data_IF_192155371892
#
_entry.id   IF_192155371892
#
_cell.length_a   1.000
_cell.length_b   1.000
_cell.length_c   1.000
_cell.angle_alpha   90.00
_cell.angle_beta   90.00
_cell.angle_gamma   90.00
#
_symmetry.space_group_name_H-M   'P 1'
#
loop_
_entity.id
_entity.type
_entity.pdbx_description
1 polymer ?
#
# COMPACT_ATOMS: atom_id res chain seq x y z
N UNK A 1 -20.02 23.17 16.37
CA UNK A 1 -18.73 21.85 16.17
C UNK A 1 -19.08 21.47 14.73
N UNK A 2 -18.42 22.62 13.66
CA UNK A 2 -18.65 21.93 12.17
C UNK A 2 -17.39 22.31 11.32
N UNK A 3 -16.37 23.04 12.42
CA UNK A 3 -15.16 23.35 11.48
C UNK A 3 -14.26 22.45 11.30
N UNK A 4 -14.19 21.29 11.14
CA UNK A 4 -13.26 20.24 10.75
C UNK A 4 -13.90 18.96 10.34
N UNK A 5 -15.58 18.65 9.68
CA UNK A 5 -16.34 18.22 9.11
C UNK A 5 -15.39 17.89 7.43
N UNK A 6 -14.78 16.42 7.86
CA UNK A 6 -14.35 15.69 6.66
C UNK A 6 -12.70 16.09 6.70
N UNK A 7 -11.88 16.20 7.53
CA UNK A 7 -11.06 16.56 7.94
C UNK A 7 -10.32 15.33 7.75
N UNK A 8 -10.83 14.25 8.22
CA UNK A 8 -9.76 12.67 8.34
C UNK A 8 -9.74 12.58 6.79
N UNK A 9 -10.63 12.46 5.92
CA UNK A 9 -10.33 12.14 4.45
C UNK A 9 -9.43 13.03 3.80
N UNK A 10 -9.00 14.62 4.13
CA UNK A 10 -8.11 15.34 3.72
C UNK A 10 -6.71 14.97 4.09
N UNK A 11 -6.45 14.19 5.66
CA UNK A 11 -5.25 14.01 6.33
C UNK A 11 -4.66 12.51 5.09
N UNK A 12 -5.74 11.96 4.34
CA UNK A 12 -5.30 10.78 3.40
C UNK A 12 -5.17 11.19 2.10
N UNK A 13 -5.29 12.23 1.60
CA UNK A 13 -4.69 13.02 0.28
C UNK A 13 -3.26 13.29 0.37
N UNK A 14 -2.81 13.15 -0.96
CA UNK A 14 -1.35 13.83 -1.53
C UNK A 14 -1.73 15.98 -0.76
N UNK A 15 -0.39 16.25 -0.38
CA UNK A 15 -0.40 17.33 -0.87
C UNK A 15 -0.68 18.47 -1.87
N UNK A 16 -0.12 17.06 -2.69
CA UNK A 16 -0.68 17.79 -4.38
C UNK A 16 -2.24 17.77 -4.37
N UNK A 17 -2.38 17.16 -4.19
CA UNK A 17 -3.72 16.78 -5.01
C UNK A 17 -4.85 17.79 -4.36
N UNK A 18 -4.96 18.41 -3.33
CA UNK A 18 -5.16 19.43 -2.45
C UNK A 18 -5.74 20.52 -2.97
N UNK A 19 -7.02 20.82 -3.19
CA UNK A 19 -7.33 22.36 -3.59
C UNK A 19 -7.21 23.71 -2.06
N UNK A 20 -7.09 24.76 -2.74
CA UNK A 20 -6.76 25.81 -1.83
C UNK A 20 -7.57 25.72 -0.84
N UNK A 21 -8.53 25.51 -1.42
CA UNK A 21 -9.52 25.49 0.75
C UNK A 21 -9.43 24.22 1.41
N UNK A 22 -9.36 23.02 0.92
CA UNK A 22 -8.73 21.50 1.90
C UNK A 22 -7.78 22.24 2.47
N UNK A 23 -6.70 22.96 1.37
CA UNK A 23 -5.00 23.00 1.78
C UNK A 23 -5.52 24.21 3.47
N UNK A 24 -5.93 25.52 3.36
CA UNK A 24 -6.57 26.76 3.99
C UNK A 24 -6.98 25.45 5.33
N UNK A 25 -8.07 24.67 5.38
CA UNK A 25 -8.42 23.64 6.01
C UNK A 25 -7.58 22.96 7.48
N UNK A 26 -6.99 22.27 6.46
CA UNK A 26 -5.82 21.70 7.14
C UNK A 26 -4.42 22.23 7.63
N UNK A 27 -4.24 23.39 6.90
CA UNK A 27 -3.25 24.15 7.93
C UNK A 27 -3.63 24.35 9.00
N UNK A 28 -5.00 25.02 9.63
CA UNK A 28 -5.67 25.33 10.42
C UNK A 28 -5.73 24.17 11.64
N UNK A 29 -6.01 22.95 10.75
CA UNK A 29 -5.64 21.66 11.89
C UNK A 29 -4.48 21.30 12.53
N UNK A 30 -3.57 21.74 11.97
CA UNK A 30 -2.30 21.78 12.03
C UNK A 30 -1.88 23.20 12.99
N UNK A 31 -2.33 23.96 13.41
CA UNK A 31 -1.85 24.87 14.18
C UNK A 31 -2.43 24.60 15.51
N UNK A 32 -3.61 23.81 15.48
CA UNK A 32 -4.48 23.59 16.85
C UNK A 32 -3.80 21.92 17.11
N UNK A 33 -3.08 21.18 16.18
CA UNK A 33 -2.56 20.25 16.89
C UNK A 33 -0.89 19.94 15.57
N UNK A 34 -0.21 20.51 16.41
CA UNK A 34 1.56 20.01 15.79
C UNK A 34 1.85 18.40 15.33
N UNK A 35 1.27 17.85 16.33
CA UNK A 35 1.91 16.38 16.93
C UNK A 35 1.15 15.66 15.11
N UNK A 36 -0.46 16.26 14.55
CA UNK A 36 -1.01 15.53 13.74
C UNK A 36 -0.39 16.01 12.49
N UNK A 37 0.59 16.86 12.69
CA UNK A 37 1.19 17.84 11.01
C UNK A 37 2.04 17.06 11.44
N UNK A 38 3.06 16.57 12.26
CA UNK A 38 4.14 15.70 12.23
C UNK A 38 3.91 14.23 12.01
N UNK A 39 2.73 13.51 11.87
CA UNK A 39 2.74 12.13 11.80
C UNK A 39 2.16 11.91 10.24
N UNK A 40 1.43 13.45 9.53
CA UNK A 40 1.40 13.68 7.98
C UNK A 40 2.63 13.93 7.00
N UNK A 41 3.01 14.59 7.89
CA UNK A 41 4.19 14.89 7.27
C UNK A 41 5.41 13.48 7.03
N UNK A 42 5.29 12.63 8.17
CA UNK A 42 6.05 11.42 7.89
C UNK A 42 5.27 10.30 6.87
N UNK A 43 3.99 10.54 7.40
CA UNK A 43 3.16 9.80 6.34
C UNK A 43 3.86 10.10 4.40
N UNK A 44 3.60 11.43 4.32
CA UNK A 44 4.50 11.84 2.82
C UNK A 44 5.54 11.53 2.59
N UNK A 45 6.42 11.50 3.47
CA UNK A 45 8.00 11.37 3.33
C UNK A 45 8.25 9.86 3.33
N UNK A 46 7.00 9.14 3.67
CA UNK A 46 6.99 7.69 3.28
C UNK A 46 6.97 7.71 1.90
N UNK A 47 5.70 8.48 1.64
CA UNK A 47 5.14 8.34 -0.19
C UNK A 47 6.36 8.59 -1.12
N UNK A 48 6.91 9.58 -0.71
CA UNK A 48 7.82 10.27 -1.04
C UNK A 48 8.82 8.99 -1.38
N UNK A 49 9.66 8.68 -0.46
CA UNK A 49 10.43 7.54 -0.59
C UNK A 49 10.20 6.32 -1.56
N UNK A 50 9.08 5.44 -1.73
CA UNK A 50 7.85 4.48 -2.37
C UNK A 50 8.15 4.71 -3.33
N UNK A 51 7.68 6.26 -3.99
CA UNK A 51 7.83 6.80 -5.90
C UNK A 51 8.80 7.21 -5.83
N UNK A 52 9.96 7.50 -5.17
CA UNK A 52 11.20 7.57 -5.83
C UNK A 52 11.34 5.92 -6.60
N UNK A 53 12.55 6.76 -8.06
CA UNK A 53 12.77 5.77 -8.58
C UNK A 53 14.56 5.31 -8.39
N UNK A 54 14.76 4.55 -6.96
CA UNK A 54 15.58 4.25 -6.35
C UNK A 54 16.00 2.81 -6.35
N UNK A 55 17.41 2.57 -6.44
CA UNK A 55 18.22 1.35 -6.08
C UNK A 55 17.36 0.48 -4.52
N UNK A 56 16.89 -0.34 -4.70
CA UNK A 56 17.40 -1.59 -3.27
C UNK A 56 17.82 -0.74 -2.07
N UNK A 57 19.50 -0.46 -2.30
CA UNK A 57 20.27 -0.40 -1.68
C UNK A 57 20.17 1.15 -0.89
N UNK A 58 19.74 2.23 -1.83
CA UNK A 58 19.19 3.58 -1.80
C UNK A 58 17.75 3.53 -1.27
N UNK A 59 17.05 2.95 -1.29
CA UNK A 59 15.71 2.76 -0.33
C UNK A 59 15.22 2.15 0.75
N UNK A 60 15.88 1.16 0.67
CA UNK A 60 16.61 0.62 2.49
C UNK A 60 17.51 1.51 3.34
N UNK A 61 18.05 2.59 2.88
CA UNK A 61 19.19 3.78 3.66
C UNK A 61 18.16 4.67 3.88
N UNK A 62 16.94 4.68 3.18
CA UNK A 62 15.99 6.25 2.78
C UNK A 62 14.93 5.94 4.18
N UNK A 63 14.73 4.76 3.60
CA UNK A 63 13.58 4.14 5.03
C UNK A 63 14.04 4.27 6.69
N UNK A 64 15.48 3.65 6.39
CA UNK A 64 15.91 3.72 7.70
C UNK A 64 16.14 5.35 8.58
N UNK A 65 16.76 5.90 7.45
CA UNK A 65 16.46 7.50 8.33
C UNK A 65 15.31 7.71 8.41
N UNK A 66 14.08 7.65 7.74
CA UNK A 66 12.86 7.96 8.06
C UNK A 66 12.23 7.32 9.02
N UNK A 67 12.69 6.27 9.78
CA UNK A 67 12.19 5.35 10.98
C UNK A 67 12.89 5.99 11.81
N UNK A 68 14.49 6.68 11.94
CA UNK A 68 14.75 7.36 12.95
C UNK A 68 14.23 8.92 13.10
N UNK A 69 14.09 9.40 11.96
CA UNK A 69 13.27 10.71 12.49
C UNK A 69 11.55 10.52 12.89
N UNK A 70 10.79 9.68 12.31
CA UNK A 70 9.85 9.39 13.07
C UNK A 70 9.75 9.11 14.93
N UNK A 71 10.78 8.25 15.13
CA UNK A 71 11.19 7.43 16.55
C UNK A 71 11.36 9.02 17.17
N UNK A 72 12.11 9.77 16.74
CA UNK A 72 12.30 11.26 17.34
C UNK A 72 11.23 12.10 17.54
N UNK A 73 9.76 12.17 16.39
CA UNK A 73 9.29 12.68 16.47
C UNK A 73 8.21 12.82 18.15
N UNK A 74 8.48 11.18 18.44
CA UNK A 74 7.83 10.81 19.98
C UNK A 74 6.59 10.67 19.31
N UNK A 75 6.16 10.43 18.61
CA UNK A 75 4.69 9.83 18.05
C UNK A 75 4.16 8.48 18.45
N UNK A 76 3.99 8.61 19.85
CA UNK A 76 3.21 6.82 19.97
C UNK A 76 2.53 5.97 19.37
N UNK A 77 1.79 6.76 18.76
CA UNK A 77 0.85 5.58 17.36
C UNK A 77 1.79 5.08 16.71
N UNK A 78 3.00 5.53 16.75
CA UNK A 78 3.80 5.19 15.51
C UNK A 78 5.19 3.83 15.83
N UNK A 79 4.88 3.69 17.20
CA UNK A 79 5.81 2.86 17.91
C UNK A 79 5.63 1.78 17.63
N UNK A 80 4.49 1.12 16.99
CA UNK A 80 3.98 -0.18 16.86
C UNK A 80 3.86 -0.71 15.17
N UNK A 81 3.81 0.55 14.70
CA UNK A 81 4.20 0.72 13.24
C UNK A 81 5.66 0.36 12.76
N UNK A 82 6.40 1.19 13.33
CA UNK A 82 8.01 1.06 13.42
C UNK A 82 8.29 0.04 13.86
N UNK A 83 8.11 -0.81 14.72
CA UNK A 83 8.38 -2.10 15.42
C UNK A 83 8.09 -2.81 14.30
N UNK A 84 6.94 -3.57 14.11
CA UNK A 84 6.43 -4.21 12.43
C UNK A 84 7.47 -3.94 11.82
N UNK A 85 7.44 -2.96 11.17
CA UNK A 85 8.48 -2.26 9.71
C UNK A 85 9.79 -2.51 10.08
N UNK A 86 10.28 -2.83 11.33
CA UNK A 86 11.67 -3.47 11.49
C UNK A 86 11.58 -4.62 11.75
N UNK A 87 10.90 -5.63 12.10
CA UNK A 87 10.57 -6.91 11.66
C UNK A 87 10.69 -7.45 10.59
N UNK A 88 9.87 -6.86 10.34
CA UNK A 88 9.66 -7.52 8.69
C UNK A 88 10.50 -6.27 7.49
N UNK A 89 11.63 -5.46 7.87
CA UNK A 89 12.20 -4.80 7.00
C UNK A 89 12.45 -5.03 5.90
N UNK A 90 13.62 -6.80 6.08
CA UNK A 90 14.33 -7.31 4.60
C UNK A 90 13.07 -8.14 3.65
N UNK A 91 11.94 -8.21 4.07
CA UNK A 91 10.68 -8.25 3.70
C UNK A 91 10.21 -7.24 2.63
N UNK A 92 10.28 -6.74 3.21
CA UNK A 92 9.23 -5.66 3.11
C UNK A 92 9.58 -4.24 2.13
N UNK A 93 11.33 -4.28 2.25
CA UNK A 93 11.79 -3.22 1.90
C UNK A 93 12.35 -3.75 0.44
N UNK A 94 11.94 -4.96 -0.20
CA UNK A 94 12.62 -5.56 -1.25
C UNK A 94 10.92 -5.13 -1.90
N UNK A 95 9.50 -5.11 -1.52
CA UNK A 95 8.64 -4.72 -2.31
C UNK A 95 8.23 -3.26 -2.44
N UNK A 96 8.91 -2.82 -1.79
CA UNK A 96 8.62 -1.54 -1.84
C UNK A 96 9.55 -1.04 -2.87
N UNK A 97 10.50 -1.20 -2.86
CA UNK A 97 11.49 -0.36 -3.80
C UNK A 97 11.95 -0.64 -5.18
N UNK A 98 10.72 -1.84 -5.20
CA UNK A 98 10.92 -2.61 -6.45
C UNK A 98 9.29 -2.04 -7.52
N UNK A 99 8.70 -1.57 -6.69
CA UNK A 99 7.05 -0.90 -6.73
C UNK A 99 6.56 -2.00 -7.21
N UNK A 100 6.56 -3.42 -6.90
CA UNK A 100 6.00 -4.19 -7.34
C UNK A 100 4.64 -4.55 -7.15
N UNK A 101 3.87 -3.96 -8.47
CA UNK A 101 2.51 -3.64 -8.70
C UNK A 101 1.63 -4.78 -7.93
N UNK A 102 0.67 -4.73 -6.97
CA UNK A 102 -0.20 -6.00 -6.42
C UNK A 102 -1.10 -5.96 -7.50
N UNK A 103 -0.96 -5.63 -8.68
CA UNK A 103 -2.34 -6.20 -9.59
C UNK A 103 -2.03 -7.47 -10.05
N UNK A 104 -0.45 -8.25 -10.28
CA UNK A 104 -0.51 -9.30 -10.54
C UNK A 104 -0.82 -10.66 -9.65
N UNK A 105 -0.87 -10.06 -8.14
CA UNK A 105 -1.18 -10.98 -7.33
C UNK A 105 -2.59 -10.48 -6.43
N UNK A 106 -3.32 -9.44 -7.22
CA UNK A 106 -4.96 -9.01 -6.93
C UNK A 106 -5.56 -9.50 -8.24
N UNK A 107 -5.00 -9.82 -9.59
CA UNK A 107 -5.28 -10.18 -10.62
C UNK A 107 -5.53 -11.81 -10.19
N UNK A 108 -4.61 -12.53 -9.61
CA UNK A 108 -4.88 -13.72 -9.22
C UNK A 108 -5.77 -14.51 -8.69
N UNK A 109 -5.83 -13.10 -7.25
CA UNK A 109 -6.57 -13.54 -6.35
C UNK A 109 -8.10 -13.60 -6.49
N UNK A 110 -8.26 -12.73 -7.84
CA UNK A 110 -9.91 -12.34 -8.54
C UNK A 110 -10.00 -13.46 -9.26
N UNK A 111 -9.48 -14.32 -10.33
CA UNK A 111 -9.30 -15.33 -10.62
C UNK A 111 -9.80 -16.69 -9.64
N UNK A 112 -8.66 -16.95 -8.96
CA UNK A 112 -9.24 -18.09 -8.00
C UNK A 112 -10.68 -17.38 -7.29
N UNK A 113 -10.96 -16.19 -7.02
CA UNK A 113 -12.47 -15.69 -6.32
C UNK A 113 -13.60 -16.33 -7.23
N UNK A 114 -13.62 -15.89 -9.06
CA UNK A 114 -14.12 -16.39 -9.57
C UNK A 114 -14.25 -17.63 -9.83
N UNK A 115 -13.12 -18.85 -10.17
CA UNK A 115 -13.32 -19.86 -10.20
C UNK A 115 -13.81 -20.80 -8.55
N UNK A 116 -14.14 -20.26 -7.88
CA UNK A 116 -14.79 -20.90 -6.78
C UNK A 116 -16.09 -20.42 -6.56
N UNK A 117 -16.21 -19.01 -7.30
CA UNK A 117 -17.56 -18.80 -7.44
C UNK A 117 -18.45 -20.20 -8.63
N UNK A 118 -17.64 -20.01 -9.96
CA UNK A 118 -18.40 -21.02 -10.79
C UNK A 118 -18.63 -22.59 -10.33
N UNK A 119 -17.83 -22.89 -9.12
CA UNK A 119 -17.35 -24.26 -8.54
C UNK A 119 -17.44 -24.48 -7.48
N UNK A 120 -18.81 -24.18 -6.96
CA UNK A 120 -19.30 -24.37 -5.80
C UNK A 120 -19.55 -26.10 -5.51
N UNK A 121 -18.97 -26.14 -4.53
CA UNK A 121 -18.62 -27.58 -4.14
C UNK A 121 -18.06 -28.90 -4.78
N UNK A 122 -16.81 -28.26 -5.72
CA UNK A 122 -15.70 -28.92 -5.40
C UNK A 122 -14.98 -29.45 -4.02
N UNK A 123 -15.13 -30.24 -3.24
CA UNK A 123 -14.27 -31.10 -1.93
C UNK A 123 -12.79 -31.85 -2.57
N UNK A 124 -12.90 -32.01 -3.11
CA UNK A 124 -11.75 -32.94 -4.29
C UNK A 124 -10.43 -31.67 -4.48
N UNK A 125 -9.63 -31.66 -3.80
CA UNK A 125 -8.35 -30.74 -3.78
C UNK A 125 -7.83 -31.19 -5.19
N UNK A 126 -7.48 -32.32 -6.24
CA UNK A 126 -6.83 -32.20 -7.07
C UNK A 126 -7.90 -31.71 -8.31
N UNK A 127 -9.10 -31.76 -8.20
CA UNK A 127 -9.77 -31.52 -9.22
C UNK A 127 -9.50 -29.82 -9.59
N UNK A 128 -9.34 -29.33 -7.94
CA UNK A 128 -9.30 -27.83 -8.07
C UNK A 128 -7.96 -27.18 -8.58
N UNK A 129 -7.11 -28.18 -8.01
CA UNK A 129 -5.51 -28.06 -9.02
C UNK A 129 -5.84 -27.87 -10.22
N UNK A 130 -6.40 -28.94 -11.12
CA UNK A 130 -6.57 -28.95 -12.16
C UNK A 130 -7.38 -27.81 -12.93
N UNK A 131 -8.19 -27.55 -12.67
CA UNK A 131 -9.01 -26.14 -13.13
C UNK A 131 -8.20 -24.81 -12.51
N UNK A 132 -7.45 -24.74 -11.26
CA UNK A 132 -6.50 -24.01 -11.57
C UNK A 132 -5.42 -23.53 -12.72
N UNK A 133 -4.71 -24.51 -12.57
CA UNK A 133 -3.89 -24.89 -13.69
C UNK A 133 -4.48 -24.74 -15.08
N UNK A 134 -5.40 -25.11 -15.71
CA UNK A 134 -6.44 -24.27 -16.49
C UNK A 134 -6.90 -23.30 -17.30
N UNK A 135 -7.23 -22.91 -16.21
CA UNK A 135 -7.36 -21.09 -16.25
C UNK A 135 -6.45 -20.12 -16.07
N UNK A 136 -5.17 -20.64 -15.83
CA UNK A 136 -4.28 -19.44 -15.62
C UNK A 136 -3.27 -20.11 -16.95
N UNK A 137 -3.21 -21.01 -18.03
CA UNK A 137 -2.51 -21.81 -18.47
C UNK A 137 -3.05 -22.36 -19.83
N UNK A 138 -4.26 -22.50 -19.56
CA UNK A 138 -5.43 -23.05 -20.73
C UNK A 138 -5.07 -22.94 -22.08
N UNK A 139 -5.25 -21.15 -22.23
CA UNK A 139 -5.35 -20.08 -23.64
C UNK A 139 -3.81 -20.55 -24.16
N UNK A 140 -2.83 -20.36 -23.19
CA UNK A 140 -1.79 -20.27 -23.60
C UNK A 140 -1.39 -21.91 -24.29
N UNK A 141 -2.22 -23.16 -23.69
CA UNK A 141 -1.79 -23.93 -24.27
C UNK A 141 -2.63 -25.02 -25.11
N UNK A 142 -3.86 -24.21 -25.32
CA UNK A 142 -5.10 -24.97 -25.99
C UNK A 142 -5.78 -23.66 -26.13
N UNK A 143 -5.68 -22.40 -26.95
CA UNK A 143 -5.78 -21.26 -27.71
C UNK A 143 -5.89 -21.69 -28.63
N UNK A 144 -7.16 -21.44 -29.42
CA UNK A 144 -6.53 -21.45 -30.82
C UNK A 144 -6.36 -20.07 -31.43
N UNK A 145 -5.45 -19.80 -32.06
CA UNK A 145 -5.04 -18.54 -33.27
C UNK A 145 -6.43 -17.83 -33.23
N UNK A 146 -6.64 -16.57 -33.58
CA UNK A 146 -7.89 -16.01 -33.47
C UNK A 146 -7.98 -15.91 -35.38
N UNK A 147 -8.92 -16.53 -35.94
CA UNK A 147 -8.90 -16.09 -37.38
C UNK A 147 -9.24 -14.82 -37.88
#
# INVERSE_FOLDING_TARGET
>A
MDQFKNVHWLLRHRRADLTDDERRLLNRLFVHSPQIKDAHDACEALTVIDESPLSTGQGKRQIRRWMRQVSNLGIRCSDRFLGTLRIHFPEKTNDLVNCQTSGFVEGLKNQLKVLKRRCYGITNLAHLYQRVCLDLNGYARFGVEPI
#
